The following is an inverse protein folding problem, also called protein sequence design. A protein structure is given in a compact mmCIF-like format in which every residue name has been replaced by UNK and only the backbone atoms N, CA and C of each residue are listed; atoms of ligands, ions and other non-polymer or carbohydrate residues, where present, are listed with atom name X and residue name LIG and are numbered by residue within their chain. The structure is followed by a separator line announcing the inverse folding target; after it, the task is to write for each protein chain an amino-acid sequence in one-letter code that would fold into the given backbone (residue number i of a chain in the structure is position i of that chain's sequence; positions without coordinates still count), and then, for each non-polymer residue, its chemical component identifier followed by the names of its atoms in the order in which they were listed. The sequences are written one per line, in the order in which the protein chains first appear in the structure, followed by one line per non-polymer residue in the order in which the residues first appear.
data_IF_438591467298
#
_entry.id   IF_438591467298
#
_cell.length_a   1.000
_cell.length_b   1.000
_cell.length_c   1.000
_cell.angle_alpha   90.00
_cell.angle_beta   90.00
_cell.angle_gamma   90.00
#
_symmetry.space_group_name_H-M   'P 1'
#
loop_
_entity.id
_entity.type
_entity.pdbx_description
1 polymer ?
#
# COMPACT_ATOMS: atom_id res chain seq x y z
N UNK A 1 -10.47 14.39 -15.10
CA UNK A 1 -10.11 12.99 -14.18
C UNK A 1 -9.92 13.00 -12.79
N UNK A 2 -10.42 12.92 -11.63
CA UNK A 2 -9.54 12.89 -10.37
C UNK A 2 -9.25 11.68 -9.86
N UNK A 3 -7.83 11.47 -9.56
CA UNK A 3 -7.09 10.44 -9.07
C UNK A 3 -5.88 10.29 -9.24
N UNK A 4 -4.84 8.95 -8.90
CA UNK A 4 -3.71 8.84 -9.57
C UNK A 4 -3.55 7.74 -10.54
N UNK A 5 -2.71 7.90 -11.31
CA UNK A 5 -2.31 6.85 -12.19
C UNK A 5 -0.97 6.20 -11.42
N UNK A 6 -0.52 4.83 -11.97
CA UNK A 6 0.51 3.77 -11.71
C UNK A 6 0.74 3.27 -12.85
N UNK A 7 1.94 3.62 -13.39
CA UNK A 7 2.35 2.52 -14.55
C UNK A 7 3.99 1.50 -14.02
N UNK A 8 3.98 0.15 -14.44
CA UNK A 8 4.71 -0.57 -14.49
C UNK A 8 5.30 -1.26 -15.46
N UNK A 9 6.46 -1.06 -15.87
CA UNK A 9 7.23 -2.04 -16.69
C UNK A 9 7.39 -3.47 -16.50
N UNK A 10 7.56 -4.43 -17.18
CA UNK A 10 7.35 -5.67 -17.49
C UNK A 10 8.17 -6.35 -18.48
N UNK A 11 8.93 -7.02 -18.75
CA UNK A 11 9.24 -8.08 -19.53
C UNK A 11 9.34 -9.64 -19.78
N UNK A 12 8.51 -9.81 -20.49
CA UNK A 12 8.56 -11.38 -20.57
C UNK A 12 10.31 -11.69 -21.14
N UNK A 13 10.95 -12.75 -20.38
CA UNK A 13 12.10 -13.27 -20.97
C UNK A 13 12.13 -14.76 -21.18
N UNK A 14 12.81 -15.13 -22.53
CA UNK A 14 13.11 -16.61 -22.74
C UNK A 14 13.36 -17.71 -21.45
N UNK A 15 13.61 -19.07 -21.37
CA UNK A 15 14.13 -19.88 -20.90
C UNK A 15 15.59 -19.49 -20.59
N UNK A 16 16.26 -19.19 -21.90
CA UNK A 16 17.63 -18.79 -22.32
C UNK A 16 18.55 -17.62 -21.37
N UNK A 17 17.79 -17.05 -21.03
CA UNK A 17 18.32 -15.59 -20.63
C UNK A 17 18.05 -15.95 -19.12
N UNK A 18 17.24 -16.65 -18.49
CA UNK A 18 16.75 -16.93 -17.22
C UNK A 18 18.47 -17.35 -16.36
N UNK A 19 19.13 -16.68 -15.88
CA UNK A 19 20.12 -17.00 -15.11
C UNK A 19 19.72 -18.65 -13.90
N UNK A 20 20.55 -19.62 -14.23
CA UNK A 20 20.19 -20.95 -13.68
C UNK A 20 20.50 -20.37 -12.18
N UNK A 21 20.18 -19.55 -11.25
CA UNK A 21 20.35 -19.62 -9.54
C UNK A 21 19.12 -19.32 -9.37
N UNK A 22 17.65 -19.10 -10.22
CA UNK A 22 16.60 -19.62 -9.72
C UNK A 22 16.25 -20.95 -9.57
N UNK A 23 16.23 -21.15 -7.81
CA UNK A 23 15.77 -22.07 -7.21
C UNK A 23 14.18 -23.02 -7.84
N UNK A 24 14.05 -22.32 -8.99
CA UNK A 24 12.79 -23.09 -8.79
C UNK A 24 12.85 -23.86 -10.88
N UNK A 25 12.70 -25.60 -10.89
CA UNK A 25 12.95 -25.94 -11.52
C UNK A 25 12.24 -26.20 -12.86
N UNK A 26 11.08 -25.74 -12.17
CA UNK A 26 9.81 -25.20 -13.52
C UNK A 26 10.32 -23.93 -14.65
N UNK A 27 10.75 -23.06 -14.09
CA UNK A 27 11.20 -22.00 -14.58
C UNK A 27 12.52 -22.09 -15.59
N UNK A 28 12.73 -23.35 -15.89
CA UNK A 28 13.92 -23.61 -17.00
C UNK A 28 13.44 -23.95 -18.47
N UNK A 29 11.79 -24.33 -18.13
CA UNK A 29 10.93 -24.43 -19.26
C UNK A 29 10.09 -23.79 -19.97
N UNK A 30 9.66 -22.78 -19.05
CA UNK A 30 8.68 -21.52 -19.34
C UNK A 30 9.32 -20.12 -19.60
N UNK A 31 8.84 -19.22 -20.29
CA UNK A 31 9.43 -17.87 -20.38
C UNK A 31 8.91 -17.34 -18.92
N UNK A 32 9.67 -16.54 -18.78
CA UNK A 32 9.85 -15.61 -17.13
C UNK A 32 9.24 -14.32 -17.13
N UNK A 33 7.73 -13.96 -16.35
CA UNK A 33 7.63 -12.58 -16.43
C UNK A 33 8.23 -11.88 -15.07
N UNK A 34 8.79 -10.62 -15.92
CA UNK A 34 9.47 -9.66 -14.35
C UNK A 34 9.06 -8.33 -14.30
N UNK A 35 8.62 -7.83 -12.86
CA UNK A 35 8.38 -6.52 -12.87
C UNK A 35 10.08 -6.09 -12.63
N UNK A 36 9.58 -4.49 -13.45
CA UNK A 36 10.52 -3.74 -12.82
C UNK A 36 11.95 -3.93 -13.82
N UNK A 37 11.74 -4.55 -14.63
CA UNK A 37 13.11 -5.25 -15.67
C UNK A 37 14.39 -4.21 -15.77
N UNK A 38 15.68 -5.04 -15.13
CA UNK A 38 16.93 -4.25 -15.47
C UNK A 38 17.37 -4.19 -16.87
N UNK A 39 18.15 -3.19 -17.88
CA UNK A 39 18.60 -3.30 -18.71
C UNK A 39 19.02 -4.41 -19.43
N UNK A 40 19.54 -4.99 -18.59
CA UNK A 40 20.23 -6.78 -19.08
C UNK A 40 18.55 -7.26 -19.36
N UNK A 41 17.86 -7.34 -18.52
CA UNK A 41 16.42 -8.42 -18.40
C UNK A 41 15.94 -7.61 -19.91
N UNK A 42 15.59 -6.65 -20.16
CA UNK A 42 15.15 -5.68 -21.33
C UNK A 42 16.07 -6.20 -22.39
N UNK A 43 17.31 -6.17 -22.43
CA UNK A 43 17.78 -6.13 -23.88
C UNK A 43 17.69 -7.69 -23.92
N UNK A 44 17.54 -8.78 -22.72
CA UNK A 44 17.08 -10.05 -23.71
C UNK A 44 15.62 -10.66 -23.46
N UNK A 45 14.84 -9.98 -23.14
CA UNK A 45 13.24 -9.85 -23.18
C UNK A 45 12.79 -10.08 -24.65
N UNK A 46 12.03 -11.33 -24.70
CA UNK A 46 11.28 -11.49 -26.09
C UNK A 46 9.99 -10.54 -26.11
N UNK A 47 9.38 -9.75 -25.32
CA UNK A 47 8.71 -8.33 -25.15
C UNK A 47 8.66 -8.01 -24.09
N UNK A 48 8.61 -6.34 -24.49
CA UNK A 48 8.55 -5.47 -22.91
C UNK A 48 6.80 -5.05 -23.02
N UNK A 49 6.43 -5.10 -22.25
CA UNK A 49 4.70 -4.37 -21.36
C UNK A 49 5.25 -2.93 -20.27
N UNK A 50 4.38 -2.18 -20.99
CA UNK A 50 4.32 -0.94 -20.36
C UNK A 50 2.88 -0.66 -19.73
N UNK A 51 2.46 -1.02 -18.63
CA UNK A 51 1.22 -1.27 -18.06
C UNK A 51 0.49 -0.02 -16.84
N UNK A 52 -0.22 0.50 -17.36
CA UNK A 52 -1.08 1.90 -16.14
C UNK A 52 -2.65 1.21 -15.68
N UNK A 53 -2.40 1.52 -14.26
CA UNK A 53 -3.82 1.93 -13.97
C UNK A 53 -4.08 3.00 -13.25
N UNK A 54 -5.65 3.09 -13.59
CA UNK A 54 -5.46 4.83 -12.68
C UNK A 54 -6.74 4.40 -11.80
N UNK A 55 -6.77 5.14 -10.69
CA UNK A 55 -6.83 4.78 -9.22
C UNK A 55 -8.05 6.19 -8.88
N UNK A 56 -9.26 6.11 -9.44
CA UNK A 56 -9.76 7.57 -9.12
C UNK A 56 -10.91 7.64 -7.97
N UNK A 57 -11.81 8.28 -7.25
CA UNK A 57 -12.81 8.41 -6.44
C UNK A 57 -14.14 6.96 -7.06
N UNK A 58 -14.00 6.61 -7.71
CA UNK A 58 -15.19 5.67 -8.40
C UNK A 58 -14.59 4.35 -8.56
N UNK A 59 -13.18 4.73 -8.39
CA UNK A 59 -12.30 3.24 -8.33
C UNK A 59 -11.40 2.76 -6.88
N UNK A 60 -11.63 3.52 -5.69
CA UNK A 60 -11.29 3.32 -4.55
C UNK A 60 -11.79 2.92 -3.39
N UNK A 61 -13.08 2.58 -4.18
CA UNK A 61 -14.16 1.10 -3.02
C UNK A 61 -13.33 -0.21 -3.26
N UNK A 62 -13.14 -0.96 -2.46
CA UNK A 62 -13.49 -2.33 -2.67
C UNK A 62 -14.79 -2.29 -2.84
N UNK A 63 -15.03 -2.36 -4.01
CA UNK A 63 -16.38 -2.96 -4.76
C UNK A 63 -17.45 -4.38 -3.17
N UNK A 64 -18.67 -4.00 -3.26
CA UNK A 64 -18.58 -5.13 -2.49
C UNK A 64 -18.47 -6.59 -3.29
N UNK A 65 -17.74 -7.10 -4.22
CA UNK A 65 -17.56 -8.50 -5.10
C UNK A 65 -16.19 -8.37 -4.46
N UNK A 66 -15.04 -7.68 -4.18
CA UNK A 66 -13.60 -7.59 -3.68
C UNK A 66 -13.02 -7.88 -4.54
N UNK A 67 -12.74 -7.77 -6.10
CA UNK A 67 -12.04 -8.12 -7.29
C UNK A 67 -11.25 -7.22 -8.03
N UNK A 68 -12.17 -5.96 -8.08
CA UNK A 68 -11.10 -5.28 -8.93
C UNK A 68 -10.96 -3.78 -8.53
N UNK A 69 -9.75 -3.21 -8.01
CA UNK A 69 -9.35 -1.81 -7.83
C UNK A 69 -8.66 -1.24 -8.81
N UNK A 70 -8.91 -0.15 -9.42
CA UNK A 70 -8.54 0.52 -10.72
C UNK A 70 -9.06 -0.17 -12.04
N UNK A 71 -8.46 1.19 -12.89
CA UNK A 71 -9.21 0.92 -14.26
C UNK A 71 -7.67 0.82 -15.27
N UNK A 72 -7.46 -0.19 -16.04
CA UNK A 72 -6.55 -0.13 -17.25
C UNK A 72 -7.30 1.52 -17.72
N UNK A 73 -5.52 2.32 -18.00
CA UNK A 73 -5.55 3.24 -18.19
C UNK A 73 -4.24 3.16 -19.70
N UNK A 74 -3.73 2.69 -19.29
CA UNK A 74 -2.59 2.44 -20.87
C UNK A 74 -2.18 0.65 -20.53
N UNK A 75 -1.87 0.53 -22.06
CA UNK A 75 -1.42 -1.06 -22.04
C UNK A 75 -0.59 -1.01 -23.12
N UNK A 76 0.70 -0.62 -22.89
CA UNK A 76 1.55 -1.29 -24.04
C UNK A 76 2.57 -2.28 -24.13
N UNK A 77 2.02 -2.93 -25.50
CA UNK A 77 3.34 -4.19 -25.40
C UNK A 77 4.44 -3.95 -26.64
N UNK A 78 5.36 -4.50 -27.02
CA UNK A 78 6.01 -4.54 -27.89
C UNK A 78 6.90 -6.21 -28.39
N UNK A 79 7.11 -6.99 -29.01
CA UNK A 79 7.56 -8.06 -28.98
C UNK A 79 6.49 -9.43 -29.11
N UNK A 80 7.21 -10.54 -28.75
CA UNK A 80 6.07 -11.68 -29.05
C UNK A 80 5.32 -12.24 -27.70
N UNK A 81 4.69 -13.09 -27.76
CA UNK A 81 3.63 -13.13 -26.46
C UNK A 81 2.66 -13.63 -26.78
N UNK A 82 1.90 -14.65 -25.73
CA UNK A 82 0.64 -15.03 -26.17
C UNK A 82 -0.47 -14.69 -25.15
N UNK A 83 -2.00 -14.97 -25.64
CA UNK A 83 -2.68 -14.27 -24.79
C UNK A 83 -2.66 -14.67 -23.60
N UNK A 84 -2.24 -15.47 -22.67
CA UNK A 84 -2.42 -16.06 -21.36
C UNK A 84 -0.79 -15.46 -20.62
N UNK A 85 -0.17 -14.93 -21.71
CA UNK A 85 1.07 -14.38 -20.78
C UNK A 85 0.36 -13.00 -20.77
N UNK A 86 -0.01 -12.30 -21.45
CA UNK A 86 -0.53 -10.69 -21.54
C UNK A 86 -1.56 -10.79 -20.12
N UNK A 87 -2.93 -12.03 -20.59
CA UNK A 87 -3.70 -12.09 -18.81
C UNK A 87 -2.50 -11.61 -17.92
N UNK A 88 -1.18 -12.49 -17.63
CA UNK A 88 -0.34 -12.67 -16.76
C UNK A 88 0.04 -11.25 -16.31
N UNK A 89 0.54 -10.89 -17.13
CA UNK A 89 1.19 -9.59 -17.61
C UNK A 89 -0.11 -8.65 -16.93
N UNK A 90 -1.05 -8.47 -17.19
CA UNK A 90 -2.12 -7.54 -17.00
C UNK A 90 -2.38 -7.99 -15.20
N UNK A 91 -2.36 -8.81 -15.09
CA UNK A 91 -2.69 -9.38 -13.56
C UNK A 91 -1.43 -8.64 -12.29
N UNK A 92 -0.25 -9.27 -12.69
CA UNK A 92 0.92 -8.42 -12.33
C UNK A 92 0.92 -7.21 -11.78
N UNK A 93 0.33 -6.08 -13.29
CA UNK A 93 0.65 -5.03 -13.25
C UNK A 93 -0.19 -4.30 -12.23
N UNK A 94 -1.73 -4.76 -12.09
CA UNK A 94 -2.46 -4.49 -11.24
C UNK A 94 -2.21 -4.83 -9.79
N UNK A 95 -1.85 -5.85 -9.57
CA UNK A 95 -0.82 -5.90 -8.17
C UNK A 95 -0.36 -5.06 -8.06
N UNK A 96 0.81 -4.89 -8.53
CA UNK A 96 2.10 -4.34 -8.30
C UNK A 96 2.09 -2.70 -8.37
N UNK A 97 0.62 -1.97 -9.13
CA UNK A 97 0.09 -1.15 -8.79
C UNK A 97 -0.65 -1.00 -8.12
N UNK A 98 -1.43 -1.24 -7.43
CA UNK A 98 -2.16 -1.36 -6.30
C UNK A 98 -1.15 -1.39 -5.07
N UNK A 99 -0.32 -2.12 -4.76
CA UNK A 99 0.63 -2.04 -3.79
C UNK A 99 1.80 -0.20 -3.71
N UNK A 100 2.21 -0.07 -5.18
CA UNK A 100 2.15 1.43 -5.05
C UNK A 100 1.34 1.97 -4.39
N UNK A 101 0.18 1.94 -5.14
CA UNK A 101 -0.87 2.87 -4.63
C UNK A 101 -1.24 3.01 -3.07
N UNK A 102 -1.21 1.76 -1.95
CA UNK A 102 -1.10 1.50 -1.16
C UNK A 102 0.28 2.22 0.09
N UNK A 103 1.11 2.15 -0.12
CA UNK A 103 2.36 3.17 -0.22
C UNK A 103 2.86 3.88 -0.16
N UNK A 104 2.21 4.72 -1.26
CA UNK A 104 1.87 6.20 -1.55
C UNK A 104 0.82 6.76 -0.61
N UNK A 105 -0.15 6.07 -0.25
CA UNK A 105 -1.42 6.47 0.89
C UNK A 105 -0.68 6.58 2.03
N UNK A 106 -0.01 5.24 2.55
CA UNK A 106 0.82 5.17 3.91
C UNK A 106 2.16 6.28 4.26
N UNK A 107 2.68 6.75 2.80
CA UNK A 107 3.67 7.58 2.94
C UNK A 107 3.14 9.16 3.34
N UNK A 108 1.97 9.43 2.54
CA UNK A 108 1.02 10.70 2.77
C UNK A 108 0.88 11.24 4.42
N UNK A 109 0.18 9.90 4.38
CA UNK A 109 -0.33 9.67 5.90
C UNK A 109 0.59 10.10 7.13
N UNK A 110 1.49 9.64 6.84
CA UNK A 110 3.08 9.39 7.46
C UNK A 110 3.51 10.87 7.86
N UNK A 111 3.61 11.65 6.62
CA UNK A 111 3.86 12.96 6.56
C UNK A 111 2.95 14.19 7.07
N UNK A 112 1.78 13.93 7.04
CA UNK A 112 0.88 14.71 7.54
C UNK A 112 0.77 14.62 9.78
N UNK A 113 0.82 13.40 9.96
CA UNK A 113 1.05 12.99 11.36
C UNK A 113 2.42 13.65 11.81
N UNK A 114 2.95 14.08 11.34
CA UNK A 114 4.41 14.50 11.58
C UNK A 114 4.13 15.87 11.69
N UNK A 115 3.68 16.87 11.09
CA UNK A 115 3.21 18.02 11.65
C UNK A 115 2.27 18.79 12.08
N UNK A 116 0.97 17.89 12.43
CA UNK A 116 0.07 17.63 13.59
C UNK A 116 0.69 17.63 14.82
N UNK A 117 1.74 17.19 14.88
CA UNK A 117 2.54 17.03 16.25
C UNK A 117 3.10 18.05 16.66
N UNK A 118 3.71 18.84 15.69
CA UNK A 118 4.32 19.86 15.61
C UNK A 118 3.97 21.35 16.24
N UNK A 119 2.48 21.38 15.58
CA UNK A 119 1.81 22.56 15.84
C UNK A 119 0.51 22.43 16.91
N UNK A 120 0.21 21.35 17.45
CA UNK A 120 -0.77 20.81 18.63
C UNK A 120 0.06 20.79 19.95
N UNK A 121 1.43 20.93 20.00
CA UNK A 121 2.38 21.75 21.01
C UNK A 121 1.88 23.10 21.75
N UNK A 122 1.96 23.78 20.88
CA UNK A 122 2.00 25.30 21.34
C UNK A 122 0.85 25.96 21.54
N UNK A 123 -0.37 25.21 21.75
CA UNK A 123 -1.67 26.26 22.43
C UNK A 123 -2.43 25.40 23.07
N UNK A 124 -1.35 25.60 24.39
CA UNK A 124 -1.76 24.90 25.82
C UNK A 124 -1.35 26.23 26.79
N UNK A 125 -1.32 27.20 26.13
CA UNK A 125 -0.97 28.36 27.00
C UNK A 125 -1.23 29.97 26.26
N UNK A 126 -1.75 30.35 26.76
CA UNK A 126 -2.37 31.91 27.19
C UNK A 126 -3.93 32.27 27.28
N UNK A 127 -4.01 32.72 28.66
CA UNK A 127 -5.89 33.57 28.36
C UNK A 127 -6.58 32.97 29.82
N UNK A 128 -6.37 32.92 30.91
CA UNK A 128 -7.01 33.09 31.74
C UNK A 128 -7.98 34.64 31.79
N UNK A 129 -9.16 34.17 32.24
CA UNK A 129 -9.02 35.73 33.34
C UNK A 129 -10.19 35.00 34.46
N UNK A 130 -9.29 34.70 35.66
CA UNK A 130 -9.41 34.95 36.91
C UNK A 130 -11.42 35.68 37.53
N UNK A 131 -11.97 34.62 37.90
CA UNK A 131 -12.48 35.92 39.07
C UNK A 131 -13.50 34.49 39.68
N UNK A 132 -12.71 33.89 41.08
CA UNK A 132 -13.12 33.30 42.43
C UNK A 132 -14.98 32.81 42.69
N UNK A 133 -15.28 31.98 43.36
CA UNK A 133 -15.77 31.76 44.20
C UNK A 133 -15.69 30.24 45.15
N UNK A 134 -14.76 29.68 45.92
CA UNK A 134 -15.37 29.63 47.77
C UNK A 134 -15.40 27.95 47.68
N UNK A 135 -15.01 27.26 48.86
CA UNK A 135 -15.50 25.95 49.70
C UNK A 135 -15.38 25.22 48.97
N UNK A 136 -14.32 23.88 49.43
CA UNK A 136 -13.96 23.28 50.84
C UNK A 136 -14.98 22.78 51.34
N UNK A 137 -14.18 21.12 51.03
CA UNK A 137 -14.09 20.36 52.39
C UNK A 137 -13.81 18.94 51.36
N UNK A 138 -12.29 18.10 52.11
CA UNK A 138 -11.88 16.79 51.99
C UNK A 138 -12.61 16.38 53.99
N UNK A 139 -12.83 15.52 54.16
CA UNK A 139 -11.75 14.39 54.75
C UNK A 139 -11.21 12.74 54.07
N UNK A 140 -10.29 12.80 54.69
CA UNK A 140 -10.19 10.79 54.47
C UNK A 140 -11.13 10.53 55.70
N UNK A 141 -11.27 9.22 55.52
CA UNK A 141 -10.63 8.28 57.11
C UNK A 141 -10.78 7.06 56.24
N UNK A 142 -9.94 5.91 57.27
CA UNK A 142 -9.51 4.71 57.18
C UNK A 142 -10.56 3.25 57.92
N UNK A 143 -10.01 2.68 57.28
CA UNK A 143 -9.91 1.22 58.05
C UNK A 143 -11.58 0.85 58.06
N UNK A 144 -12.13 -0.88 58.00
CA UNK A 144 -11.75 -1.73 58.59
C UNK A 144 -12.60 -3.02 58.07
N UNK A 145 -11.52 -3.99 57.66
CA UNK A 145 -11.71 -5.80 57.59
C UNK A 145 -13.20 -6.01 58.59
N UNK A 146 -14.28 -6.42 58.08
CA UNK A 146 -14.69 -7.93 58.67
C UNK A 146 -15.07 -8.88 57.58
N UNK A 147 -14.47 -10.34 58.18
CA UNK A 147 -15.05 -11.64 57.67
C UNK A 147 -16.28 -12.01 58.04
N UNK A 148 -17.19 -13.17 57.51
CA UNK A 148 -17.43 -14.14 57.34
C UNK A 148 -18.11 -14.75 56.38
N UNK A 149 -18.61 -16.08 56.40
CA UNK A 149 -18.28 -17.35 56.58
C UNK A 149 -18.94 -18.45 56.03
N UNK A 150 -17.55 -19.73 56.60
CA UNK A 150 -18.00 -20.37 55.15
C UNK A 150 -19.46 -21.05 55.29
N UNK A 151 -19.71 -21.94 54.53
CA UNK A 151 -20.03 -23.54 54.61
C UNK A 151 -18.71 -24.53 54.35
#
# INVERSE_FOLDING_TARGET
MRGCAFAVGLAILPPSAVSPNHNNPQALESDLIVLDPSPTEESSAKSLHLVGFHFGHGFNTTTDSGVEIGTVALCESNGSFSYDQLQTVLKLASLATQQILAFVRQSCETVYDHEDGINSASQAAVGQPTSSNLDNSNPENRKKKKSKKNK
#
